data_IF_657995488080
#
_entry.id   IF_657995488080
#
_cell.length_a   1.000
_cell.length_b   1.000
_cell.length_c   1.000
_cell.angle_alpha   90.00
_cell.angle_beta   90.00
_cell.angle_gamma   90.00
#
_symmetry.space_group_name_H-M   'P 1'
#
loop_
_entity.id
_entity.type
_entity.pdbx_description
1 polymer ?
#
# COMPACT_ATOMS: atom_id res chain seq x y z
N UNK A 1 22.97 7.35 3.49
CA UNK A 1 22.58 6.90 5.38
C UNK A 1 21.12 7.79 5.26
N UNK A 2 20.25 7.08 5.68
CA UNK A 2 18.86 7.47 6.79
C UNK A 2 18.20 8.94 6.28
N UNK A 3 17.09 8.07 6.17
CA UNK A 3 15.59 8.96 5.75
C UNK A 3 15.23 8.57 7.21
N UNK A 4 14.54 9.65 7.60
CA UNK A 4 13.83 10.02 8.63
C UNK A 4 13.23 11.35 8.51
N UNK A 5 11.57 11.60 8.35
CA UNK A 5 11.18 12.37 8.50
C UNK A 5 9.95 12.20 9.45
N UNK A 6 9.76 11.92 10.62
CA UNK A 6 8.78 12.06 11.64
C UNK A 6 7.70 12.98 11.62
N UNK A 7 6.18 12.65 11.41
CA UNK A 7 5.35 13.09 11.66
C UNK A 7 5.24 14.42 11.49
N UNK A 8 4.81 15.20 11.14
CA UNK A 8 3.63 16.49 11.90
C UNK A 8 2.57 16.17 11.66
N UNK A 9 1.89 17.11 12.79
CA UNK A 9 0.38 16.81 13.23
C UNK A 9 -0.48 16.88 11.97
N UNK A 10 -1.55 16.40 11.25
CA UNK A 10 -2.86 17.63 10.35
C UNK A 10 -3.44 18.05 10.81
N UNK A 11 -3.25 19.12 11.67
CA UNK A 11 -4.40 20.33 11.21
C UNK A 11 -4.92 20.96 9.94
N UNK A 12 -5.66 20.44 9.59
CA UNK A 12 -6.66 21.37 8.88
C UNK A 12 -7.73 20.43 7.96
N UNK A 13 -8.84 19.96 8.07
CA UNK A 13 -10.10 20.08 6.80
C UNK A 13 -9.57 20.16 5.61
N UNK A 14 -9.35 19.03 4.74
CA UNK A 14 -9.69 19.82 3.06
C UNK A 14 -9.91 18.21 2.43
N UNK A 15 -11.49 17.88 2.52
CA UNK A 15 -11.06 16.72 1.41
C UNK A 15 -10.54 15.61 1.48
N UNK A 16 -10.64 14.85 2.63
CA UNK A 16 -10.38 13.48 2.48
C UNK A 16 -11.12 12.75 1.59
N UNK A 17 -9.90 12.52 0.41
CA UNK A 17 -10.30 11.12 -0.58
C UNK A 17 -10.26 10.42 0.72
N UNK A 18 -10.86 9.06 0.75
CA UNK A 18 -11.48 8.47 2.13
C UNK A 18 -10.53 7.04 2.18
N UNK A 19 -8.75 7.98 1.25
CA UNK A 19 -7.65 6.70 1.07
C UNK A 19 -7.01 6.97 2.62
N UNK A 20 -7.30 6.22 3.53
CA UNK A 20 -6.07 5.38 4.86
C UNK A 20 -4.90 6.33 4.41
N UNK A 21 -3.94 6.72 5.21
CA UNK A 21 -2.77 6.63 4.66
C UNK A 21 -2.17 5.35 5.66
N UNK A 22 -2.51 4.37 5.85
CA UNK A 22 -1.90 3.37 6.66
C UNK A 22 -2.52 2.07 5.54
N UNK A 23 -3.57 2.28 4.55
CA UNK A 23 -4.42 1.11 3.73
C UNK A 23 -3.32 1.77 2.68
N UNK A 24 -2.77 3.26 2.18
CA UNK A 24 -1.97 3.22 0.74
C UNK A 24 -0.64 2.40 1.28
N UNK A 25 -0.17 3.10 2.64
CA UNK A 25 0.97 1.92 2.97
C UNK A 25 0.87 0.51 2.81
N UNK A 26 -0.10 0.17 3.46
CA UNK A 26 -0.24 -1.36 2.75
C UNK A 26 -0.51 -1.96 1.67
N UNK A 27 -0.83 -1.30 1.40
CA UNK A 27 -1.09 -1.90 -0.65
C UNK A 27 0.48 -1.28 -0.68
N UNK A 28 1.05 -0.63 -0.65
CA UNK A 28 2.66 -0.84 -1.18
C UNK A 28 3.57 -1.72 -0.77
N UNK A 29 3.52 -2.03 0.39
CA UNK A 29 3.96 -2.86 1.02
C UNK A 29 4.09 -4.68 0.67
N UNK A 30 2.68 -4.68 0.34
CA UNK A 30 1.99 -5.92 -0.84
C UNK A 30 2.33 -6.05 -2.18
N UNK A 31 2.75 -5.05 -2.72
CA UNK A 31 3.19 -4.90 -4.06
C UNK A 31 4.66 -5.21 -3.89
N UNK A 32 5.69 -4.57 -2.76
CA UNK A 32 6.89 -4.94 -2.57
C UNK A 32 6.96 -6.70 -2.38
N UNK A 33 6.06 -7.10 -1.92
CA UNK A 33 6.44 -8.65 -1.53
C UNK A 33 6.18 -9.61 -2.44
N UNK A 34 5.35 -8.76 -3.49
CA UNK A 34 4.88 -9.45 -4.79
C UNK A 34 6.10 -9.79 -5.37
N UNK A 35 6.79 -8.48 -5.70
CA UNK A 35 7.86 -8.02 -6.37
C UNK A 35 9.05 -8.79 -5.96
N UNK A 36 9.54 -8.75 -4.74
CA UNK A 36 10.71 -9.81 -4.33
C UNK A 36 9.98 -11.55 -4.24
N UNK A 37 8.63 -11.30 -4.51
CA UNK A 37 8.57 -12.94 -4.59
C UNK A 37 8.48 -13.81 -3.50
N UNK A 38 8.43 -13.41 -1.92
CA UNK A 38 7.65 -13.27 -0.91
C UNK A 38 6.53 -14.14 -0.95
N UNK A 39 5.74 -13.58 -1.62
CA UNK A 39 3.96 -13.99 -1.95
C UNK A 39 4.10 -14.68 -3.05
N UNK A 40 3.77 -15.97 -3.95
CA UNK A 40 3.57 -16.50 -4.68
C UNK A 40 2.44 -16.07 -5.39
N UNK A 41 1.37 -14.90 -4.85
CA UNK A 41 -0.12 -14.81 -5.57
C UNK A 41 -0.39 -13.59 -4.53
N UNK A 42 -0.96 -12.64 -5.80
CA UNK A 42 -1.58 -11.53 -5.52
C UNK A 42 -2.83 -11.87 -4.20
N UNK A 43 -3.52 -12.77 -3.83
CA UNK A 43 -4.08 -13.02 -2.96
C UNK A 43 -3.51 -13.22 -1.86
N UNK A 44 -2.49 -13.88 -1.50
CA UNK A 44 -1.83 -14.15 -0.24
C UNK A 44 -1.61 -13.06 0.13
N UNK A 45 -0.81 -12.26 -0.47
CA UNK A 45 -0.21 -10.28 -0.18
C UNK A 45 -1.42 -9.79 0.54
N UNK A 46 -2.34 -10.05 -0.68
CA UNK A 46 -3.39 -9.02 -0.09
C UNK A 46 -4.04 -9.27 1.08
N UNK A 47 -4.08 -10.94 1.25
CA UNK A 47 -4.58 -11.10 2.67
C UNK A 47 -3.54 -11.00 3.99
N UNK A 48 -2.30 -10.88 3.92
CA UNK A 48 -1.26 -10.63 4.76
C UNK A 48 -1.41 -9.40 5.22
N UNK A 49 -1.42 -8.27 3.95
CA UNK A 49 -1.72 -6.44 4.29
C UNK A 49 -3.39 -6.02 4.58
N UNK A 50 -4.29 -7.32 4.45
CA UNK A 50 -5.65 -6.62 4.49
C UNK A 50 -5.85 -5.72 3.41
N UNK A 51 -5.36 -5.43 2.52
CA UNK A 51 -5.69 -4.90 1.31
C UNK A 51 -6.65 -5.71 0.14
N UNK A 52 -7.24 -4.82 -0.91
CA UNK A 52 -8.35 -5.68 -1.76
C UNK A 52 -7.23 -6.02 -2.86
N UNK A 53 -8.00 -7.31 -2.77
CA UNK A 53 -6.97 -8.16 -3.89
C UNK A 53 -7.27 -7.51 -5.44
N UNK A 54 -8.28 -6.80 -5.49
CA UNK A 54 -8.45 -6.22 -6.70
C UNK A 54 -7.88 -5.13 -7.21
N UNK A 55 -7.51 -4.10 -6.03
CA UNK A 55 -6.82 -2.76 -5.97
C UNK A 55 -5.35 -3.08 -6.22
N UNK A 56 -4.79 -4.66 -5.39
CA UNK A 56 -3.22 -4.31 -5.68
C UNK A 56 -3.09 -5.25 -7.20
N UNK A 57 -3.93 -6.26 -7.57
CA UNK A 57 -3.92 -6.16 -8.87
C UNK A 57 -3.87 -5.67 -9.44
N UNK A 58 -4.63 -4.59 -9.71
CA UNK A 58 -4.85 -3.59 -10.68
C UNK A 58 -3.50 -2.58 -10.75
N UNK A 59 -2.73 -2.19 -9.27
CA UNK A 59 -1.49 -1.86 -9.45
C UNK A 59 -0.34 -2.62 -9.92
N UNK A 60 -0.46 -3.65 -9.68
CA UNK A 60 0.99 -4.94 -10.23
C UNK A 60 0.21 -4.90 -12.31
N UNK A 61 -0.68 -4.50 -12.45
CA UNK A 61 -1.12 -4.79 -13.95
C UNK A 61 -1.25 -3.39 -14.33
N UNK A 62 -0.95 -2.61 -14.13
CA UNK A 62 -1.02 -1.08 -14.16
C UNK A 62 0.62 -0.68 -14.44
N UNK A 63 1.34 -1.29 -13.47
CA UNK A 63 2.85 -0.84 -14.16
C UNK A 63 3.45 -1.33 -15.57
N UNK A 64 2.97 -1.17 -16.27
CA UNK A 64 3.28 -1.86 -17.68
C UNK A 64 3.25 -0.24 -18.89
#
# INVERSE_FOLDING_TARGET
MWRSLFFGPLGRGKLASTTDPEYETRLQLAIDDLAEGTHKTVSAAAKAHNVSRQTLSDCVNNTH
#
